data_IF_935807075532
#
_entry.id   IF_935807075532
#
_cell.length_a   1.000
_cell.length_b   1.000
_cell.length_c   1.000
_cell.angle_alpha   90.00
_cell.angle_beta   90.00
_cell.angle_gamma   90.00
#
_symmetry.space_group_name_H-M   'P 1'
#
loop_
_entity.id
_entity.type
_entity.pdbx_description
1 polymer ?
#
# COMPACT_ATOMS: atom_id res chain seq x y z
N UNK A 1 -12.20 1.23 44.73
CA UNK A 1 -11.85 1.10 43.56
C UNK A 1 -10.23 2.11 42.73
N UNK A 2 -9.60 0.49 42.19
CA UNK A 2 -8.82 1.03 41.66
C UNK A 2 -8.80 1.56 40.28
N UNK A 3 -8.81 2.54 39.60
CA UNK A 3 -8.94 3.43 38.02
C UNK A 3 -7.15 2.09 38.04
N UNK A 4 -6.90 2.07 37.03
CA UNK A 4 -5.48 1.63 37.04
C UNK A 4 -5.09 3.04 36.44
N UNK A 5 -4.09 3.42 37.90
CA UNK A 5 -3.48 4.95 38.05
C UNK A 5 -2.71 4.82 37.54
N UNK A 6 -1.57 3.77 36.76
CA UNK A 6 -0.63 3.71 35.44
C UNK A 6 -0.71 4.18 34.64
N UNK A 7 -0.02 4.96 33.91
CA UNK A 7 -0.22 5.48 32.52
C UNK A 7 -0.54 4.12 31.70
N UNK A 8 0.43 3.36 31.28
CA UNK A 8 0.91 2.42 30.90
C UNK A 8 -0.45 1.16 31.00
N UNK A 9 -0.71 1.55 31.92
CA UNK A 9 -2.24 0.14 31.96
C UNK A 9 -3.29 0.62 31.68
N UNK A 10 -3.64 2.22 31.41
CA UNK A 10 -4.22 2.93 30.52
C UNK A 10 -4.60 3.08 29.11
N UNK A 11 -3.13 2.98 28.88
CA UNK A 11 -2.42 3.06 27.87
C UNK A 11 -2.48 1.48 27.06
N UNK A 12 -2.58 0.91 27.28
CA UNK A 12 -3.06 -0.45 26.93
C UNK A 12 -4.53 -1.25 26.77
N UNK A 13 -5.39 -0.49 27.74
CA UNK A 13 -6.33 -0.56 27.49
C UNK A 13 -7.17 0.09 26.39
N UNK A 14 -6.75 0.94 26.21
CA UNK A 14 -7.75 1.98 25.21
C UNK A 14 -6.90 1.29 23.96
N UNK A 15 -5.43 0.99 23.87
CA UNK A 15 -5.44 0.52 22.46
C UNK A 15 -5.59 -0.79 22.14
N UNK A 16 -5.93 -1.42 23.27
CA UNK A 16 -6.91 -3.02 23.06
C UNK A 16 -8.38 -2.84 23.07
N UNK A 17 -8.62 -1.75 23.29
CA UNK A 17 -10.10 -1.22 22.51
C UNK A 17 -10.06 -0.96 21.27
N UNK A 18 -9.01 0.29 21.09
CA UNK A 18 -8.88 0.51 19.50
C UNK A 18 -8.19 -0.68 18.29
N UNK A 19 -7.63 -1.48 18.57
CA UNK A 19 -7.32 -2.76 17.88
C UNK A 19 -8.76 -3.88 17.97
N UNK A 20 -9.81 -3.78 19.04
CA UNK A 20 -10.51 -4.58 18.96
C UNK A 20 -11.64 -4.11 17.77
N UNK A 21 -11.93 -3.07 17.92
CA UNK A 21 -12.74 -2.40 16.71
C UNK A 21 -12.19 -1.98 15.55
N UNK A 22 -10.94 -2.29 15.19
CA UNK A 22 -10.44 -2.23 13.96
C UNK A 22 -10.49 -3.40 13.17
N UNK A 23 -10.13 -4.54 14.23
CA UNK A 23 -10.69 -6.27 13.94
C UNK A 23 -12.07 -6.31 13.58
N UNK A 24 -13.30 -5.55 14.03
CA UNK A 24 -14.42 -6.15 13.21
C UNK A 24 -15.04 -6.42 14.70
N UNK A 25 -14.76 -6.17 16.08
CA UNK A 25 -15.42 -6.13 17.38
C UNK A 25 -16.40 -5.50 17.73
N UNK A 26 -17.36 -5.54 18.72
CA UNK A 26 -18.11 -4.84 19.59
C UNK A 26 -16.58 -5.30 20.64
N UNK A 27 -16.69 -3.93 21.77
CA UNK A 27 -15.79 -3.98 22.88
C UNK A 27 -16.48 -2.64 23.39
N UNK A 28 -16.74 -3.74 24.65
CA UNK A 28 -16.79 -3.21 26.10
C UNK A 28 -15.85 -2.90 26.81
N UNK A 29 -15.23 -1.90 27.74
CA UNK A 29 -14.78 -1.43 28.96
C UNK A 29 -14.99 -2.22 29.92
N UNK A 30 -14.79 -2.18 31.02
CA UNK A 30 -15.51 -3.05 32.45
C UNK A 30 -16.49 -3.68 32.19
N UNK A 31 -16.38 -4.67 31.26
CA UNK A 31 -17.76 -5.62 31.26
C UNK A 31 -17.82 -6.39 32.57
N UNK A 32 -18.94 -6.65 33.16
CA UNK A 32 -19.77 -7.56 34.20
C UNK A 32 -19.40 -8.92 33.91
N UNK A 33 -19.05 -9.80 34.52
CA UNK A 33 -19.25 -11.39 34.47
C UNK A 33 -20.22 -11.67 35.68
N UNK A 34 -20.63 -11.06 36.39
CA UNK A 34 -21.59 -10.88 36.93
C UNK A 34 -22.95 -10.05 37.63
N UNK A 35 -24.28 -10.58 37.46
CA UNK A 35 -25.42 -9.61 38.04
C UNK A 35 -25.54 -9.82 39.75
N UNK A 36 -25.03 -9.48 40.34
CA UNK A 36 -24.51 -9.59 42.03
C UNK A 36 -26.20 -9.32 42.55
N UNK A 37 -26.46 -10.52 43.10
CA UNK A 37 -28.07 -10.36 43.83
C UNK A 37 -27.18 -9.23 45.19
N UNK A 38 -26.15 -9.86 45.45
CA UNK A 38 -25.29 -9.40 46.94
C UNK A 38 -23.55 -8.88 46.34
N UNK A 39 -23.66 -7.91 46.26
CA UNK A 39 -22.12 -7.32 46.14
C UNK A 39 -21.83 -6.24 45.23
N UNK A 40 -20.73 -5.87 45.34
CA UNK A 40 -19.85 -4.85 43.55
C UNK A 40 -20.11 -6.10 42.60
N UNK A 41 -20.60 -6.39 41.42
CA UNK A 41 -20.47 -6.57 40.32
C UNK A 41 -18.73 -7.14 39.94
N UNK A 42 -18.31 -8.12 39.72
CA UNK A 42 -17.08 -8.35 39.55
C UNK A 42 -16.93 -8.03 38.18
N UNK A 43 -15.92 -7.04 37.11
CA UNK A 43 -15.68 -6.88 35.85
C UNK A 43 -14.25 -7.06 35.41
N UNK A 44 -14.24 -7.34 34.48
CA UNK A 44 -13.45 -7.64 33.20
C UNK A 44 -12.68 -6.37 32.54
N UNK A 45 -11.35 -5.96 32.49
CA UNK A 45 -10.93 -4.64 31.85
C UNK A 45 -11.66 -4.59 30.67
N UNK A 46 -11.46 -5.22 29.73
CA UNK A 46 -12.08 -5.56 28.19
C UNK A 46 -12.57 -7.04 27.90
N UNK A 47 -13.44 -6.27 27.19
CA UNK A 47 -14.12 -7.66 26.27
C UNK A 47 -14.67 -7.09 25.12
N UNK A 48 -14.19 -8.01 24.41
CA UNK A 48 -14.48 -8.19 22.72
C UNK A 48 -15.84 -9.46 22.69
N UNK A 49 -16.90 -8.44 21.39
CA UNK A 49 -17.86 -9.79 21.25
C UNK A 49 -17.77 -9.56 19.66
N UNK A 50 -18.67 -10.13 19.14
CA UNK A 50 -18.95 -10.47 17.57
C UNK A 50 -19.59 -9.49 17.15
N UNK A 51 -20.81 -8.86 18.00
CA UNK A 51 -21.80 -7.98 17.36
C UNK A 51 -22.43 -7.39 19.10
N UNK A 52 -23.27 -6.50 19.24
CA UNK A 52 -23.49 -5.94 20.25
C UNK A 52 -25.04 -7.09 20.54
N UNK A 53 -25.14 -8.07 19.80
CA UNK A 53 -26.58 -8.91 20.35
C UNK A 53 -25.83 -9.72 21.21
N UNK A 54 -24.66 -9.82 20.83
CA UNK A 54 -23.63 -11.48 21.59
C UNK A 54 -23.60 -11.07 22.66
N UNK A 55 -24.12 -11.97 23.90
CA UNK A 55 -24.41 -11.86 25.57
C UNK A 55 -22.87 -12.20 26.08
N UNK A 56 -21.85 -13.06 25.72
CA UNK A 56 -21.12 -12.95 26.26
C UNK A 56 -19.69 -12.85 25.46
N UNK A 57 -18.57 -12.60 25.92
CA UNK A 57 -17.69 -12.11 25.24
C UNK A 57 -16.84 -13.41 24.41
N UNK A 58 -16.42 -12.98 23.49
CA UNK A 58 -15.04 -13.69 22.52
C UNK A 58 -13.72 -13.93 23.26
N UNK A 59 -13.59 -12.72 23.33
CA UNK A 59 -11.89 -12.47 24.34
C UNK A 59 -12.04 -11.74 25.14
N UNK A 60 -11.56 -11.89 26.44
CA UNK A 60 -11.32 -11.05 27.62
C UNK A 60 -9.75 -10.58 27.36
N UNK A 61 -9.45 -9.79 28.19
CA UNK A 61 -8.26 -8.88 28.44
C UNK A 61 -8.73 -8.59 30.26
N UNK A 62 -7.53 -8.95 30.38
CA UNK A 62 -7.36 -8.38 31.74
C UNK A 62 -5.72 -7.86 32.38
N UNK A 63 -5.80 -6.83 32.58
CA UNK A 63 -4.31 -5.83 32.70
C UNK A 63 -3.92 -5.60 34.55
N UNK A 64 -3.09 -6.66 34.33
CA UNK A 64 -2.40 -5.98 35.69
C UNK A 64 -1.39 -4.84 35.99
N UNK A 65 -1.31 -3.89 36.39
CA UNK A 65 -0.40 -3.12 36.94
C UNK A 65 0.91 -3.56 36.86
N UNK A 66 0.75 -4.48 37.95
CA UNK A 66 2.15 -5.09 38.32
C UNK A 66 2.10 -7.05 38.91
N UNK A 67 2.75 -7.75 38.81
CA UNK A 67 2.71 -9.42 39.46
C UNK A 67 2.60 -9.14 40.81
N UNK A 68 0.97 -9.28 40.80
CA UNK A 68 1.13 -9.20 42.91
C UNK A 68 0.28 -10.74 43.40
N UNK A 69 0.51 -10.55 44.86
CA UNK A 69 -0.37 -12.02 45.65
C UNK A 69 -2.10 -12.09 44.62
N UNK A 70 -2.53 -11.20 44.43
CA UNK A 70 -3.78 -10.82 43.40
C UNK A 70 -3.71 -11.24 42.33
N UNK A 71 -2.95 -11.71 41.50
CA UNK A 71 -2.79 -11.71 40.09
C UNK A 71 -4.06 -13.62 39.67
N UNK A 72 -4.08 -14.00 41.03
CA UNK A 72 -5.03 -15.58 40.57
C UNK A 72 -5.98 -15.38 40.94
N UNK A 73 -6.66 -14.22 41.50
CA UNK A 73 -7.71 -14.00 41.25
C UNK A 73 -8.56 -13.70 40.12
N UNK A 74 -7.95 -13.01 39.21
CA UNK A 74 -8.26 -12.66 37.95
C UNK A 74 -8.92 -14.12 37.15
N UNK A 75 -8.36 -14.84 36.80
CA UNK A 75 -8.74 -16.25 35.98
C UNK A 75 -9.76 -16.34 36.69
N UNK A 76 -10.01 -16.25 37.84
CA UNK A 76 -10.71 -17.29 39.04
C UNK A 76 -12.41 -16.21 38.76
N UNK A 77 -12.22 -14.89 38.53
CA UNK A 77 -13.65 -14.21 38.37
C UNK A 77 -14.51 -14.68 37.26
N UNK A 78 -13.63 -15.26 36.03
CA UNK A 78 -14.42 -15.51 35.08
C UNK A 78 -14.15 -17.20 34.78
N UNK A 79 -13.16 -17.78 35.23
CA UNK A 79 -13.59 -19.52 34.84
C UNK A 79 -14.22 -20.31 36.51
N UNK A 80 -13.93 -19.42 37.08
CA UNK A 80 -15.04 -20.09 38.55
C UNK A 80 -16.38 -19.93 38.33
N UNK A 81 -16.92 -19.36 37.85
CA UNK A 81 -18.38 -18.69 37.22
C UNK A 81 -19.10 -19.96 37.04
N UNK A 82 -20.66 -20.22 37.17
CA UNK A 82 -21.19 -21.09 36.34
C UNK A 82 -21.84 -20.93 35.01
N UNK A 83 -21.55 -21.85 34.25
CA UNK A 83 -21.29 -21.83 32.73
C UNK A 83 -22.74 -21.38 32.62
N UNK A 84 -24.05 -21.67 33.21
CA UNK A 84 -25.28 -21.14 33.22
C UNK A 84 -25.40 -19.87 33.46
N UNK A 85 -24.77 -19.05 34.16
CA UNK A 85 -25.00 -17.94 34.52
C UNK A 85 -23.77 -17.00 32.98
N UNK A 86 -22.40 -17.27 33.08
CA UNK A 86 -21.65 -17.08 32.48
C UNK A 86 -20.29 -17.87 31.83
N UNK A 87 -21.03 -17.49 30.31
CA UNK A 87 -20.35 -18.68 29.37
C UNK A 87 -18.89 -18.15 29.10
N UNK A 88 -17.82 -19.41 28.93
CA UNK A 88 -16.44 -18.89 29.26
C UNK A 88 -15.99 -18.10 27.88
N UNK A 89 -15.21 -17.36 27.74
CA UNK A 89 -14.72 -16.93 26.79
C UNK A 89 -13.68 -18.17 26.34
N UNK A 90 -14.13 -17.38 24.59
CA UNK A 90 -13.10 -18.48 23.89
C UNK A 90 -11.62 -18.71 23.89
N UNK A 91 -11.31 -16.85 24.35
CA UNK A 91 -9.84 -16.87 25.02
C UNK A 91 -10.02 -15.56 25.69
N UNK A 92 -8.81 -15.91 27.11
CA UNK A 92 -8.40 -15.47 28.24
C UNK A 92 -7.31 -14.67 27.78
N UNK A 93 -6.99 -13.16 27.57
CA UNK A 93 -5.34 -12.92 27.71
C UNK A 93 -4.87 -12.07 29.25
N UNK A 94 -4.13 -12.72 29.81
CA UNK A 94 -3.87 -12.08 31.08
C UNK A 94 -2.53 -11.02 30.86
N UNK A 95 -2.42 -9.67 31.27
CA UNK A 95 -1.62 -9.26 30.77
C UNK A 95 -0.92 -8.03 31.69
N UNK A 96 0.47 -8.51 32.06
CA UNK A 96 1.10 -7.63 33.36
C UNK A 96 2.08 -6.29 32.38
N UNK A 97 1.44 -5.44 32.72
CA UNK A 97 2.03 -4.49 32.52
C UNK A 97 3.62 -4.15 32.62
N UNK A 98 3.47 -4.29 34.27
CA UNK A 98 5.07 -3.73 34.64
C UNK A 98 5.47 -4.96 35.24
N UNK A 99 7.17 -5.16 35.55
CA UNK A 99 7.48 -5.73 36.05
C UNK A 99 8.57 -7.23 35.50
N UNK A 100 9.50 -7.02 36.05
CA UNK A 100 10.14 -8.54 35.23
C UNK A 100 10.20 -9.80 36.04
N UNK A 101 9.33 -10.26 37.12
CA UNK A 101 9.24 -11.10 37.88
C UNK A 101 9.14 -12.39 37.40
N UNK A 102 9.73 -13.84 37.41
CA UNK A 102 9.46 -14.78 36.92
C UNK A 102 8.59 -15.22 38.55
N UNK A 103 6.97 -15.75 38.71
CA UNK A 103 6.92 -16.51 40.11
C UNK A 103 6.16 -17.67 39.40
N UNK A 104 6.57 -18.77 41.09
CA UNK A 104 6.04 -19.95 40.45
C UNK A 104 4.41 -19.97 40.53
N UNK A 105 4.09 -18.79 40.71
CA UNK A 105 2.87 -18.63 40.45
C UNK A 105 1.60 -18.14 38.65
N UNK A 106 2.71 -17.42 38.19
CA UNK A 106 2.25 -17.72 36.68
C UNK A 106 2.63 -18.90 35.94
N UNK A 107 3.73 -19.86 36.78
CA UNK A 107 4.06 -21.04 35.83
C UNK A 107 2.63 -21.60 36.47
N UNK A 108 2.27 -21.89 37.97
CA UNK A 108 1.23 -22.66 38.17
C UNK A 108 -0.37 -22.28 37.30
N UNK A 109 -0.56 -20.72 36.96
CA UNK A 109 -1.71 -20.20 36.43
C UNK A 109 -1.85 -20.59 34.90
N UNK A 110 -0.85 -21.12 34.33
CA UNK A 110 -0.42 -21.23 32.97
C UNK A 110 -0.67 -22.65 32.98
N UNK A 111 -0.08 -23.58 34.06
CA UNK A 111 -0.29 -25.13 34.05
C UNK A 111 -2.10 -25.59 34.44
N UNK A 112 -2.69 -24.76 35.36
CA UNK A 112 -4.21 -24.99 35.65
C UNK A 112 -5.20 -24.29 34.61
N UNK A 113 -5.10 -23.52 33.88
CA UNK A 113 -5.68 -22.59 32.90
C UNK A 113 -5.63 -23.29 31.69
N UNK A 114 -4.57 -23.29 31.32
CA UNK A 114 -3.87 -23.08 30.13
C UNK A 114 -4.93 -23.43 29.15
N UNK A 115 -5.43 -25.13 29.73
CA UNK A 115 -6.14 -25.76 28.51
C UNK A 115 -7.48 -25.49 28.35
N UNK A 116 -7.27 -24.13 29.45
CA UNK A 116 -9.00 -23.37 28.99
C UNK A 116 -8.91 -21.70 27.72
N UNK A 117 -7.63 -21.97 27.24
CA UNK A 117 -7.35 -20.67 25.99
C UNK A 117 -6.70 -19.75 26.67
N UNK A 118 -6.17 -19.98 27.98
CA UNK A 118 -5.77 -18.79 28.55
C UNK A 118 -4.38 -18.76 28.46
N UNK A 119 -3.73 -18.24 28.15
CA UNK A 119 -2.26 -17.33 27.71
C UNK A 119 -2.06 -16.18 29.09
N UNK A 120 -0.89 -15.76 29.16
CA UNK A 120 -0.75 -14.72 29.89
C UNK A 120 0.92 -14.08 29.59
N UNK A 121 0.87 -12.78 29.37
CA UNK A 121 1.78 -11.74 28.77
C UNK A 121 2.42 -10.89 29.71
N UNK A 122 4.03 -10.89 29.64
CA UNK A 122 4.53 -9.95 30.44
C UNK A 122 5.16 -9.15 29.72
N UNK A 123 4.78 -7.56 29.70
CA UNK A 123 5.31 -6.69 28.73
C UNK A 123 6.27 -6.17 29.24
N UNK A 124 7.07 -5.75 30.96
CA UNK A 124 7.88 -5.53 31.05
C UNK A 124 9.39 -6.73 30.56
N UNK A 125 8.98 -7.56 30.07
CA UNK A 125 9.91 -8.54 29.40
C UNK A 125 9.92 -8.41 28.00
N UNK A 126 9.37 -7.60 27.51
CA UNK A 126 8.91 -7.60 25.81
C UNK A 126 8.36 -7.89 25.13
N UNK A 127 7.46 -8.77 26.11
CA UNK A 127 6.39 -9.40 25.40
C UNK A 127 5.13 -8.81 24.41
N UNK A 128 5.23 -7.61 24.48
CA UNK A 128 4.30 -7.20 23.09
C UNK A 128 3.96 -7.31 22.07
N UNK A 129 4.81 -7.67 21.29
CA UNK A 129 4.61 -8.33 20.15
C UNK A 129 4.41 -9.44 19.93
N UNK A 130 4.69 -10.77 20.78
CA UNK A 130 3.91 -11.73 21.05
C UNK A 130 2.27 -11.98 21.60
N UNK A 131 1.98 -10.97 22.54
CA UNK A 131 0.32 -10.39 22.77
C UNK A 131 -0.61 -10.17 21.57
N UNK A 132 0.03 -9.38 20.64
CA UNK A 132 -0.39 -8.82 19.25
C UNK A 132 -0.53 -9.79 18.24
N UNK A 133 0.60 -10.54 17.83
CA UNK A 133 0.32 -11.79 17.26
C UNK A 133 -0.52 -12.92 17.72
N UNK A 134 -0.47 -13.46 18.96
CA UNK A 134 -1.48 -14.38 19.48
C UNK A 134 -2.66 -13.86 19.19
N UNK A 135 -2.86 -12.42 19.64
CA UNK A 135 -4.55 -11.81 19.46
C UNK A 135 -4.76 -11.89 17.84
N UNK A 136 -4.11 -11.63 17.23
CA UNK A 136 -4.40 -11.86 15.61
C UNK A 136 -4.75 -13.16 15.29
N UNK A 137 -3.71 -14.29 15.60
CA UNK A 137 -3.91 -15.76 16.16
C UNK A 137 -5.26 -16.53 16.08
N UNK A 138 -5.71 -15.44 17.48
CA UNK A 138 -6.89 -15.87 18.02
C UNK A 138 -8.05 -15.27 17.07
N UNK A 139 -7.91 -14.45 16.36
CA UNK A 139 -8.76 -13.69 15.78
C UNK A 139 -9.01 -14.37 14.40
N UNK A 140 -8.00 -15.23 13.97
CA UNK A 140 -8.32 -16.08 12.86
C UNK A 140 -9.09 -17.43 13.03
N UNK A 141 -9.09 -17.83 14.33
CA UNK A 141 -10.04 -18.66 14.38
C UNK A 141 -11.21 -18.27 14.46
N UNK A 142 -11.72 -17.23 14.69
CA UNK A 142 -13.57 -16.99 15.13
C UNK A 142 -13.55 -16.19 13.70
N UNK A 143 -12.39 -15.50 12.88
CA UNK A 143 -13.25 -14.78 11.70
C UNK A 143 -12.40 -15.12 10.61
N UNK A 144 -12.12 -14.89 9.39
CA UNK A 144 -11.42 -15.02 8.06
C UNK A 144 -10.97 -13.25 7.32
N UNK A 145 -11.62 -12.29 8.07
CA UNK A 145 -11.29 -11.36 7.77
C UNK A 145 -11.00 -9.85 8.62
N UNK A 146 -9.77 -9.34 8.27
CA UNK A 146 -9.11 -8.28 9.08
C UNK A 146 -9.20 -7.36 8.03
N UNK A 147 -9.23 -5.58 8.37
CA UNK A 147 -8.95 -4.41 7.66
C UNK A 147 -7.52 -4.06 8.39
N UNK A 148 -6.54 -4.61 7.36
CA UNK A 148 -5.55 -3.85 7.19
C UNK A 148 -4.50 -2.43 7.38
N UNK A 149 -5.36 -1.68 6.96
CA UNK A 149 -5.17 -0.39 6.96
C UNK A 149 -6.05 0.22 8.60
N UNK A 150 -7.00 -0.13 8.91
CA UNK A 150 -7.55 0.24 10.22
C UNK A 150 -6.69 -0.66 11.35
N UNK A 151 -6.01 -1.98 11.18
CA UNK A 151 -5.05 -2.04 12.25
C UNK A 151 -3.43 -1.32 12.35
N UNK A 152 -3.05 -1.09 11.29
CA UNK A 152 -2.07 -0.70 11.09
C UNK A 152 -2.10 0.81 11.87
N UNK A 153 -3.51 1.84 11.68
CA UNK A 153 -3.31 2.85 11.63
C UNK A 153 -3.54 3.28 13.35
N UNK A 154 -4.34 2.09 13.63
CA UNK A 154 -4.16 1.68 15.34
C UNK A 154 -2.90 1.33 15.90
N UNK A 155 -1.74 0.72 15.58
CA UNK A 155 -0.84 0.01 15.88
C UNK A 155 0.20 1.12 15.90
N UNK A 156 0.02 1.78 14.54
CA UNK A 156 1.13 3.10 14.89
C UNK A 156 0.89 3.98 15.14
N UNK A 157 -0.46 4.36 16.27
CA UNK A 157 -0.97 5.63 17.06
C UNK A 157 0.12 5.13 17.96
N UNK A 158 0.84 6.25 18.44
CA UNK A 158 1.55 6.80 19.95
C UNK A 158 1.26 6.09 20.95
N UNK A 159 -0.15 5.80 21.27
CA UNK A 159 -0.28 5.06 22.40
C UNK A 159 0.30 3.71 22.80
N UNK A 160 0.67 2.98 21.40
CA UNK A 160 1.61 2.17 21.72
C UNK A 160 3.44 2.23 22.25
N UNK A 161 4.12 1.15 22.32
CA UNK A 161 5.45 1.60 22.77
C UNK A 161 6.25 1.36 21.38
N UNK A 162 7.08 2.25 20.96
CA UNK A 162 7.91 2.21 19.90
C UNK A 162 8.48 0.88 19.65
N UNK A 163 8.33 -0.01 20.49
CA UNK A 163 8.79 -1.72 19.85
C UNK A 163 7.95 -2.18 19.63
N UNK A 164 6.83 -1.80 18.59
CA UNK A 164 5.89 -2.87 18.32
C UNK A 164 5.86 -2.29 16.82
N UNK A 165 6.01 -2.96 15.87
CA UNK A 165 6.34 -2.99 14.15
C UNK A 165 5.20 -3.68 13.87
N UNK A 166 3.91 -2.36 13.62
CA UNK A 166 2.56 -2.77 12.95
C UNK A 166 2.93 -4.06 11.75
N UNK A 167 3.65 -3.70 11.01
CA UNK A 167 3.95 -4.78 9.65
C UNK A 167 4.22 -5.95 10.40
N UNK A 168 5.29 -6.50 11.35
CA UNK A 168 4.96 -7.62 11.95
C UNK A 168 3.82 -8.25 12.53
N UNK A 169 2.87 -7.78 13.03
CA UNK A 169 1.63 -8.11 12.91
C UNK A 169 0.60 -7.96 11.74
N UNK A 170 0.73 -7.02 10.85
CA UNK A 170 -0.32 -7.27 9.96
C UNK A 170 0.75 -8.43 9.32
N UNK A 171 1.90 -9.14 9.05
CA UNK A 171 2.56 -10.34 8.34
C UNK A 171 1.89 -11.53 9.15
N UNK A 172 1.63 -11.39 10.31
CA UNK A 172 0.59 -12.24 10.70
C UNK A 172 -0.35 -12.73 10.63
N UNK A 173 -0.66 -11.63 10.35
CA UNK A 173 -2.28 -11.61 9.91
C UNK A 173 -2.38 -12.77 8.65
N UNK A 174 -1.42 -12.20 7.70
CA UNK A 174 -1.13 -12.80 6.53
C UNK A 174 -1.11 -14.13 6.53
N UNK A 175 0.05 -14.80 7.52
CA UNK A 175 0.30 -15.91 7.85
C UNK A 175 -1.15 -16.83 8.28
N UNK A 176 -2.23 -16.46 8.65
CA UNK A 176 -3.28 -16.57 9.24
C UNK A 176 -4.48 -16.84 8.03
N UNK A 177 -3.96 -16.89 6.84
CA UNK A 177 -4.84 -16.01 5.88
C UNK A 177 -6.29 -15.34 6.12
N UNK A 178 -5.65 -14.33 6.65
CA UNK A 178 -6.89 -13.36 6.71
C UNK A 178 -7.18 -12.29 5.65
N UNK A 179 -8.38 -12.03 4.91
CA UNK A 179 -8.93 -11.07 3.98
C UNK A 179 -7.72 -11.32 2.45
N UNK A 180 -7.27 -12.05 2.14
CA UNK A 180 -6.03 -12.59 1.14
C UNK A 180 -6.30 -11.55 -0.09
N UNK A 181 -7.34 -11.46 -0.57
CA UNK A 181 -7.57 -10.93 -1.46
C UNK A 181 -7.89 -9.32 -1.31
N UNK A 182 -7.65 -8.89 -0.35
CA UNK A 182 -7.82 -7.28 0.00
C UNK A 182 -6.27 -6.64 0.46
N UNK A 183 -5.50 -7.57 1.15
CA UNK A 183 -3.89 -7.82 0.94
C UNK A 183 -2.98 -7.00 0.23
N UNK A 184 -3.09 -7.42 -0.62
CA UNK A 184 -2.14 -6.43 -1.78
C UNK A 184 -2.91 -4.90 -1.71
N UNK A 185 -4.07 -4.66 -2.27
CA UNK A 185 -4.99 -3.47 -2.43
C UNK A 185 -4.41 -2.76 -1.15
N UNK A 186 -4.84 -3.08 0.27
CA UNK A 186 -4.44 -2.80 1.59
C UNK A 186 -3.15 -2.07 1.71
N UNK A 187 -2.18 -3.08 1.26
CA UNK A 187 -0.43 -3.07 1.84
C UNK A 187 -0.51 -1.77 0.25
N UNK A 188 -0.94 -1.79 -0.28
CA UNK A 188 -0.38 -0.65 -1.86
C UNK A 188 -1.06 1.00 -0.97
N UNK A 189 -2.18 0.34 -0.51
CA UNK A 189 -2.62 1.96 -0.06
C UNK A 189 -1.81 2.81 1.16
N UNK A 190 -1.10 1.70 2.07
CA UNK A 190 -0.38 2.22 3.19
C UNK A 190 1.22 2.80 2.51
N UNK A 191 1.37 1.59 1.79
CA UNK A 191 2.69 1.68 1.04
C UNK A 191 2.90 3.77 0.43
N UNK A 192 1.42 4.18 0.10
CA UNK A 192 1.78 5.48 -1.01
C UNK A 192 1.87 6.85 0.44
N UNK A 193 2.27 6.22 1.95
CA UNK A 193 2.72 7.12 2.80
C UNK A 193 3.90 6.37 3.80
N UNK A 194 4.36 5.25 3.75
CA UNK A 194 4.66 4.46 4.79
C UNK A 194 6.12 3.43 4.36
N UNK A 195 7.23 4.50 4.70
CA UNK A 195 8.26 3.63 4.44
C UNK A 195 8.81 2.13 4.78
N UNK A 196 8.15 1.97 5.88
CA UNK A 196 8.27 0.38 6.38
C UNK A 196 7.49 -0.07 5.25
N UNK A 197 6.14 -0.06 5.06
CA UNK A 197 5.49 -1.06 4.41
C UNK A 197 5.79 -1.01 2.64
N UNK A 198 6.67 0.06 2.21
CA UNK A 198 7.52 -0.04 1.07
C UNK A 198 8.28 -0.85 1.24
N UNK A 199 9.06 -1.07 1.87
CA UNK A 199 10.74 -2.48 2.31
C UNK A 199 9.70 -3.89 2.35
N UNK A 200 8.44 -4.28 2.36
CA UNK A 200 7.54 -5.37 2.29
C UNK A 200 7.10 -5.46 0.69
N UNK A 201 6.55 -4.09 0.06
CA UNK A 201 5.95 -4.31 -1.21
C UNK A 201 6.80 -5.11 -2.26
N UNK A 202 8.58 -5.50 -2.42
CA UNK A 202 8.86 -6.08 -3.07
C UNK A 202 8.79 -7.76 -3.12
N UNK A 203 8.41 -7.96 -2.11
CA UNK A 203 7.79 -9.93 -1.90
C UNK A 203 6.49 -9.84 -2.68
N UNK A 204 5.39 -8.82 -1.92
CA UNK A 204 4.18 -8.89 -1.99
C UNK A 204 4.05 -9.16 -3.54
N UNK A 205 4.37 -8.51 -4.10
CA UNK A 205 4.75 -8.33 -5.86
C UNK A 205 5.06 -9.45 -6.54
N UNK A 206 6.17 -10.08 -6.01
CA UNK A 206 6.61 -11.35 -6.20
C UNK A 206 5.45 -12.21 -6.68
N UNK A 207 4.61 -12.31 -5.07
CA UNK A 207 3.87 -13.29 -4.86
C UNK A 207 2.68 -13.28 -6.04
N UNK A 208 1.92 -11.56 -5.95
CA UNK A 208 1.26 -11.36 -6.31
C UNK A 208 1.78 -11.92 -8.17
N UNK A 209 2.54 -11.34 -8.43
CA UNK A 209 3.05 -11.88 -10.08
C UNK A 209 2.59 -13.40 -10.10
N UNK A 210 2.96 -14.39 -9.27
CA UNK A 210 3.19 -15.57 -9.21
C UNK A 210 1.68 -15.98 -9.70
N UNK A 211 0.90 -15.17 -8.86
CA UNK A 211 -0.54 -15.77 -8.60
C UNK A 211 -1.26 -14.72 -10.26
N UNK A 212 -0.81 -14.55 -10.93
CA UNK A 212 -1.44 -13.67 -12.15
C UNK A 212 -1.68 -12.48 -12.01
N UNK A 213 -1.27 -11.56 -11.00
CA UNK A 213 -1.79 -10.41 -10.72
C UNK A 213 -3.07 -10.23 -9.93
N UNK A 214 -3.68 -11.07 -9.51
CA UNK A 214 -5.14 -10.61 -8.74
C UNK A 214 -5.49 -10.07 -7.92
N UNK A 215 -4.29 -9.59 -7.12
CA UNK A 215 -4.32 -8.62 -6.13
C UNK A 215 -3.94 -7.39 -6.02
N UNK A 216 -3.30 -7.13 -7.50
CA UNK A 216 -2.64 -6.01 -8.09
C UNK A 216 -4.32 -5.36 -8.94
N UNK A 217 -4.83 -6.60 -9.57
CA UNK A 217 -5.96 -5.86 -9.93
C UNK A 217 -7.26 -5.77 -9.65
N UNK A 218 -7.36 -6.53 -8.27
CA UNK A 218 -8.65 -6.44 -7.20
C UNK A 218 -8.93 -4.70 -6.56
N UNK A 219 -7.70 -3.69 -7.02
CA UNK A 219 -8.05 -2.41 -6.43
C UNK A 219 -8.84 -1.81 -7.66
N UNK A 220 -9.93 -1.07 -7.49
CA UNK A 220 -10.63 -1.18 -7.97
C UNK A 220 -10.49 0.58 -8.87
N UNK A 221 -9.54 0.77 -9.38
CA UNK A 221 -8.70 1.78 -10.39
C UNK A 221 -8.84 1.16 -11.68
N UNK A 222 -8.91 1.73 -13.06
CA UNK A 222 -8.89 1.74 -14.19
C UNK A 222 -7.60 1.45 -14.25
N UNK A 223 -5.95 1.90 -13.79
CA UNK A 223 -4.86 1.96 -14.14
C UNK A 223 -4.55 0.38 -13.06
N UNK A 224 -4.78 0.04 -12.00
CA UNK A 224 -4.62 -0.92 -11.37
C UNK A 224 -5.18 -2.57 -12.15
N UNK A 225 -6.51 -2.13 -12.29
CA UNK A 225 -6.79 -3.32 -13.43
C UNK A 225 -6.10 -3.85 -14.57
N UNK A 226 -5.77 -2.75 -15.42
CA UNK A 226 -5.07 -3.19 -16.55
C UNK A 226 -3.75 -3.08 -16.85
N UNK A 227 -3.30 -2.28 -15.51
CA UNK A 227 -1.54 -1.61 -15.74
C UNK A 227 -1.29 -1.54 -15.11
N UNK A 228 -1.36 -2.52 -13.69
CA UNK A 228 -0.57 -3.04 -12.60
C UNK A 228 0.69 -3.30 -13.02
N UNK A 229 0.73 -4.48 -13.81
CA UNK A 229 1.96 -5.82 -14.01
C UNK A 229 2.92 -4.54 -14.78
N UNK A 230 2.80 -3.68 -15.35
CA UNK A 230 3.73 -2.63 -15.81
C UNK A 230 3.97 -2.00 -14.73
N UNK A 231 3.32 -1.23 -14.09
CA UNK A 231 3.43 0.14 -13.59
C UNK A 231 4.69 -0.50 -12.23
N UNK A 232 3.92 -2.20 -11.63
CA UNK A 232 4.60 -2.45 -10.76
C UNK A 232 6.49 -3.40 -11.11
N UNK A 233 6.29 -3.67 -12.74
CA UNK A 233 7.36 -4.20 -13.14
C UNK A 233 8.38 -3.10 -13.12
N UNK A 234 7.88 -2.10 -13.89
CA UNK A 234 8.96 -1.17 -14.10
C UNK A 234 9.38 -0.12 -12.77
N UNK A 235 8.62 -0.82 -11.69
CA UNK A 235 8.92 0.03 -10.51
C UNK A 235 10.09 -1.38 -9.88
N UNK A 236 9.93 -2.34 -9.88
CA UNK A 236 10.90 -3.50 -9.26
C UNK A 236 12.29 -3.37 -10.14
N UNK A 237 11.98 -3.15 -11.68
CA UNK A 237 13.50 -3.10 -12.60
C UNK A 237 14.00 -1.96 -11.91
N UNK A 238 13.49 -0.73 -11.78
CA UNK A 238 14.33 0.61 -11.50
C UNK A 238 15.24 -0.20 -9.42
N UNK A 239 14.16 -0.71 -8.48
CA UNK A 239 15.04 -0.91 -7.20
C UNK A 239 16.02 -1.82 -7.58
N UNK A 240 15.95 -2.32 -8.58
CA UNK A 240 16.60 -3.71 -8.44
C UNK A 240 18.15 -3.21 -9.48
N UNK A 241 18.55 -2.44 -9.82
CA UNK A 241 19.12 -1.68 -11.06
C UNK A 241 20.42 -2.35 -10.33
N UNK A 242 21.34 -2.76 -11.66
CA UNK A 242 22.35 -3.49 -11.44
C UNK A 242 22.34 -4.46 -10.73
N UNK A 243 21.18 -5.14 -10.79
CA UNK A 243 21.20 -6.83 -9.76
C UNK A 243 20.36 -7.97 -11.59
N UNK A 244 20.22 -8.50 -11.45
CA UNK A 244 19.97 -9.84 -11.95
C UNK A 244 18.50 -9.65 -11.83
N UNK A 245 18.04 -9.80 -10.84
CA UNK A 245 16.46 -9.40 -10.46
C UNK A 245 15.72 -8.69 -11.62
N UNK A 246 16.65 -7.48 -11.57
CA UNK A 246 15.93 -6.46 -12.39
C UNK A 246 16.01 -7.25 -14.25
N UNK A 247 16.86 -7.98 -14.82
CA UNK A 247 16.47 -8.55 -15.70
C UNK A 247 15.46 -9.87 -16.12
N UNK A 248 14.98 -10.11 -14.80
CA UNK A 248 13.98 -10.90 -14.24
C UNK A 248 12.43 -10.18 -14.64
N UNK A 249 12.59 -8.99 -14.06
CA UNK A 249 11.55 -7.54 -13.70
C UNK A 249 11.13 -7.24 -15.21
N UNK A 250 12.32 -7.10 -15.76
CA UNK A 250 12.03 -6.20 -17.46
C UNK A 250 11.47 -7.73 -18.61
N UNK A 251 12.19 -9.20 -18.15
CA UNK A 251 11.34 -10.22 -18.96
C UNK A 251 9.79 -10.58 -18.35
N UNK A 252 9.40 -10.23 -17.09
CA UNK A 252 7.98 -10.28 -17.29
C UNK A 252 7.33 -9.17 -17.60
N UNK A 253 7.81 -7.90 -17.45
CA UNK A 253 7.29 -6.91 -18.27
C UNK A 253 7.17 -7.09 -19.65
N UNK A 254 7.90 -7.50 -20.57
CA UNK A 254 8.03 -8.37 -21.76
C UNK A 254 6.66 -9.11 -22.00
N UNK A 255 7.15 -10.51 -21.41
CA UNK A 255 5.71 -11.32 -21.28
C UNK A 255 4.46 -10.86 -20.94
N UNK A 256 4.32 -9.87 -20.22
CA UNK A 256 2.98 -9.26 -20.21
C UNK A 256 2.71 -8.61 -20.98
N UNK A 257 3.58 -7.50 -21.74
CA UNK A 257 3.24 -7.10 -22.70
C UNK A 257 2.78 -8.09 -24.07
N UNK A 258 3.53 -9.12 -24.41
CA UNK A 258 3.15 -9.26 -25.40
C UNK A 258 2.39 -11.11 -25.65
N UNK A 259 2.22 -11.27 -24.43
CA UNK A 259 1.67 -12.11 -23.54
C UNK A 259 0.26 -12.66 -23.40
N UNK A 260 -0.60 -11.33 -22.81
CA UNK A 260 -1.29 -11.28 -21.78
C UNK A 260 -3.07 -11.68 -22.50
N UNK A 261 -2.64 -10.85 -24.00
CA UNK A 261 -4.15 -11.20 -24.50
C UNK A 261 -4.10 -12.24 -25.53
N UNK A 262 -2.92 -13.08 -25.41
CA UNK A 262 -2.32 -14.08 -25.83
C UNK A 262 -2.55 -14.23 -27.49
N UNK A 263 -3.16 -13.44 -28.30
CA UNK A 263 -3.12 -13.01 -29.55
C UNK A 263 -2.71 -11.65 -29.89
N UNK A 264 -2.48 -10.40 -29.28
CA UNK A 264 -1.41 -9.26 -29.53
C UNK A 264 -1.10 -8.67 -28.21
N UNK A 265 -0.29 -7.75 -28.31
CA UNK A 265 0.09 -6.88 -27.31
C UNK A 265 -0.62 -6.10 -26.26
N UNK A 266 -0.13 -5.43 -25.28
CA UNK A 266 -1.50 -5.02 -24.19
C UNK A 266 -1.23 -3.46 -25.28
N UNK A 267 0.28 -3.05 -25.19
CA UNK A 267 0.65 -1.63 -25.84
C UNK A 267 1.16 -1.60 -27.02
N UNK A 268 0.12 -1.40 -27.98
CA UNK A 268 0.32 -1.86 -29.65
C UNK A 268 -0.66 -0.86 -30.12
N UNK A 269 0.11 -0.09 -31.79
CA UNK A 269 -0.57 0.88 -31.94
C UNK A 269 -1.50 0.30 -33.17
N UNK A 270 -1.71 -1.25 -32.81
CA UNK A 270 -2.95 -1.87 -33.71
C UNK A 270 -4.47 -1.98 -33.37
N UNK A 271 -4.68 -1.68 -31.89
CA UNK A 271 -5.68 -1.52 -31.16
C UNK A 271 -6.31 -0.33 -31.40
N UNK A 272 -7.50 -0.28 -31.61
CA UNK A 272 -8.10 1.64 -31.82
C UNK A 272 -10.20 0.81 -31.29
N UNK A 273 -10.22 0.16 -30.27
CA UNK A 273 -11.47 0.17 -29.86
C UNK A 273 -11.21 1.86 -29.16
N UNK A 274 -12.44 2.39 -29.31
CA UNK A 274 -12.16 4.00 -28.90
C UNK A 274 -11.71 4.64 -27.26
N UNK A 275 -11.98 3.68 -26.49
CA UNK A 275 -11.59 3.73 -25.14
C UNK A 275 -9.97 3.93 -25.25
N UNK A 276 -9.29 2.17 -25.65
CA UNK A 276 -8.03 2.11 -26.18
C UNK A 276 -7.29 3.56 -26.49
N UNK A 277 -8.07 3.31 -27.73
CA UNK A 277 -7.57 4.94 -28.63
C UNK A 277 -7.35 6.12 -27.41
N UNK A 278 -8.36 6.45 -27.36
CA UNK A 278 -8.49 7.94 -26.15
C UNK A 278 -7.38 7.12 -25.56
N UNK A 279 -7.35 6.17 -24.44
CA UNK A 279 -5.78 6.65 -23.73
C UNK A 279 -4.65 6.48 -24.09
N UNK A 280 -4.37 5.79 -25.40
CA UNK A 280 -2.56 5.89 -25.85
C UNK A 280 -2.65 7.16 -26.08
N UNK A 281 -3.81 8.11 -27.40
CA UNK A 281 -3.22 9.86 -27.26
C UNK A 281 -3.58 10.38 -26.55
N UNK A 282 -4.23 9.98 -24.80
CA UNK A 282 -4.65 11.22 -24.01
C UNK A 282 -3.41 11.00 -23.04
N UNK A 283 -3.37 9.88 -22.61
CA UNK A 283 -2.36 9.50 -21.25
C UNK A 283 -1.35 8.26 -21.80
N UNK A 284 -1.20 8.25 -22.91
CA UNK A 284 -0.51 7.26 -23.20
C UNK A 284 1.36 7.62 -23.24
N UNK A 285 1.58 9.01 -23.63
CA UNK A 285 3.32 9.62 -23.10
C UNK A 285 3.45 9.72 -22.10
N UNK A 286 2.07 10.19 -20.89
CA UNK A 286 2.74 10.50 -19.82
C UNK A 286 2.72 8.79 -18.91
N UNK A 287 2.13 7.73 -19.71
CA UNK A 287 2.27 7.03 -18.91
C UNK A 287 3.67 6.00 -19.07
N UNK A 288 4.36 5.72 -20.74
CA UNK A 288 5.31 5.91 -21.34
C UNK A 288 6.19 6.19 -19.99
N UNK A 289 6.36 7.42 -19.96
CA UNK A 289 7.66 8.48 -18.57
C UNK A 289 7.32 8.04 -17.69
N UNK A 290 6.16 7.75 -17.20
CA UNK A 290 6.42 7.24 -15.58
C UNK A 290 6.79 5.72 -15.67
N UNK A 291 6.58 4.96 -16.85
CA UNK A 291 7.24 3.48 -16.54
C UNK A 291 8.91 3.67 -16.59
N UNK A 292 9.42 4.69 -17.68
CA UNK A 292 10.65 4.92 -17.74
C UNK A 292 11.24 5.65 -16.54
N UNK A 293 10.77 6.34 -16.03
CA UNK A 293 10.86 7.17 -14.57
C UNK A 293 11.10 5.99 -13.73
N UNK A 294 10.01 5.42 -13.10
CA UNK A 294 10.35 4.39 -12.19
C UNK A 294 11.10 3.19 -12.55
N UNK A 295 11.41 2.73 -13.86
CA UNK A 295 12.80 1.60 -14.48
C UNK A 295 14.09 2.46 -14.36
N UNK A 296 13.57 3.65 -13.71
CA UNK A 296 15.32 4.81 -14.13
C UNK A 296 15.84 4.48 -15.63
N UNK A 297 14.94 4.61 -16.72
CA UNK A 297 15.51 4.09 -17.90
C UNK A 297 16.11 2.63 -18.52
N UNK A 298 16.10 1.88 -17.60
CA UNK A 298 16.69 0.46 -17.78
C UNK A 298 15.17 -0.03 -18.33
N UNK A 299 15.82 -1.76 -18.59
CA UNK A 299 14.74 -2.39 -19.34
C UNK A 299 14.75 -2.24 -20.67
N UNK A 300 14.85 -3.26 -21.16
CA UNK A 300 14.67 -2.85 -22.67
C UNK A 300 12.94 -3.26 -22.92
N UNK A 301 12.14 -3.40 -22.32
CA UNK A 301 10.81 -3.19 -22.22
C UNK A 301 10.51 -2.30 -22.87
N UNK A 302 11.09 -0.81 -21.88
CA UNK A 302 10.79 0.16 -21.48
C UNK A 302 10.74 0.95 -23.32
N UNK A 303 12.14 0.34 -23.83
CA UNK A 303 11.99 0.76 -25.21
C UNK A 303 10.97 0.19 -25.79
N UNK A 304 10.73 -0.71 -26.16
CA UNK A 304 9.49 -1.38 -26.91
C UNK A 304 8.25 -0.20 -26.80
N UNK A 305 7.89 -0.07 -25.52
CA UNK A 305 7.07 1.24 -25.08
C UNK A 305 6.99 2.31 -26.00
N UNK A 306 8.48 2.86 -25.90
CA UNK A 306 9.17 4.10 -26.47
C UNK A 306 8.34 3.90 -28.10
N UNK A 307 8.98 3.14 -28.78
CA UNK A 307 9.31 2.88 -30.40
C UNK A 307 7.78 2.76 -30.65
N UNK A 308 6.58 2.29 -29.49
CA UNK A 308 4.76 2.13 -30.01
C UNK A 308 4.52 3.88 -29.70
N UNK A 309 5.18 4.45 -28.72
CA UNK A 309 4.77 5.81 -29.07
C UNK A 309 5.08 6.61 -30.51
N UNK A 310 6.83 6.55 -30.99
CA UNK A 310 6.68 6.83 -32.59
C UNK A 310 6.13 6.17 -33.63
N UNK A 311 5.85 5.03 -33.05
CA UNK A 311 4.89 4.11 -34.16
C UNK A 311 3.35 4.46 -34.50
N UNK A 312 2.55 5.12 -32.95
CA UNK A 312 1.19 5.74 -33.19
C UNK A 312 1.82 7.57 -34.03
N UNK A 313 2.47 8.06 -33.58
CA UNK A 313 3.09 9.07 -34.40
C UNK A 313 3.08 8.97 -35.33
N UNK A 314 3.94 7.91 -36.24
CA UNK A 314 4.20 7.99 -37.35
C UNK A 314 2.88 7.89 -38.70
N UNK A 315 1.84 7.36 -37.73
CA UNK A 315 0.20 6.97 -38.37
C UNK A 315 -0.69 8.53 -38.04
N UNK A 316 -0.02 9.27 -37.54
CA UNK A 316 -0.33 11.13 -37.54
C UNK A 316 0.02 12.07 -38.58
N UNK A 317 -0.88 12.67 -39.64
CA UNK A 317 -0.14 13.82 -39.71
C UNK A 317 -0.36 14.29 -39.15
N UNK A 318 1.05 15.71 -39.33
CA UNK A 318 1.39 16.87 -38.19
C UNK A 318 0.13 17.80 -38.09
N UNK A 319 -0.44 17.81 -36.41
CA UNK A 319 -1.24 18.64 -36.19
C UNK A 319 -1.58 17.68 -34.31
N UNK A 320 -2.44 18.61 -34.18
CA UNK A 320 -3.18 18.16 -32.63
C UNK A 320 -3.48 17.20 -32.06
N UNK A 321 -3.55 16.28 -32.99
CA UNK A 321 -3.59 14.84 -32.54
C UNK A 321 -2.58 14.23 -31.54
N UNK A 322 -1.59 14.17 -32.38
CA UNK A 322 -0.12 13.95 -31.91
C UNK A 322 0.64 14.29 -30.56
N UNK A 323 0.28 15.90 -30.29
CA UNK A 323 1.05 16.45 -29.76
C UNK A 323 1.79 16.09 -27.77
N UNK A 324 0.65 15.38 -27.82
CA UNK A 324 0.69 14.84 -26.15
C UNK A 324 1.92 13.60 -26.62
N UNK A 325 1.80 13.19 -27.22
CA UNK A 325 2.81 11.39 -27.00
C UNK A 325 4.27 12.50 -27.86
N UNK A 326 3.88 13.61 -28.51
CA UNK A 326 5.31 13.81 -29.30
C UNK A 326 6.03 14.49 -28.42
N UNK A 327 5.27 15.53 -27.45
CA UNK A 327 6.25 16.23 -26.27
C UNK A 327 6.30 15.02 -25.25
N UNK A 328 5.54 14.46 -24.98
CA UNK A 328 6.76 13.46 -23.76
C UNK A 328 7.67 12.28 -24.23
N UNK A 329 7.45 12.05 -26.09
CA UNK A 329 8.18 11.18 -26.66
C UNK A 329 10.08 12.16 -26.49
N UNK A 330 9.70 13.51 -26.64
CA UNK A 330 10.83 14.23 -26.24
C UNK A 330 11.61 14.18 -24.59
N UNK A 331 11.26 14.15 -24.32
CA UNK A 331 11.01 13.61 -22.43
C UNK A 331 11.93 12.11 -22.54
N UNK A 332 11.40 11.58 -23.04
CA UNK A 332 11.24 10.33 -22.57
C UNK A 332 13.18 10.01 -23.68
N UNK A 333 12.65 9.93 -24.52
CA UNK A 333 14.15 9.93 -25.94
C UNK A 333 14.95 11.00 -25.31
N UNK A 334 15.03 12.16 -24.76
CA UNK A 334 16.00 12.54 -23.88
C UNK A 334 16.56 12.39 -22.76
N UNK A 335 15.84 11.33 -21.93
CA UNK A 335 16.47 10.77 -20.63
C UNK A 335 17.26 9.48 -21.02
N UNK A 336 16.67 8.86 -22.12
CA UNK A 336 17.31 7.89 -22.51
C UNK A 336 18.64 8.11 -23.23
N UNK A 337 18.57 9.09 -23.82
CA UNK A 337 19.90 9.44 -24.90
C UNK A 337 19.58 9.17 -26.19
N UNK A 338 18.11 8.61 -26.80
CA UNK A 338 17.74 8.38 -28.37
C UNK A 338 17.69 9.46 -29.13
N UNK A 339 18.59 9.88 -30.11
CA UNK A 339 18.22 10.88 -30.51
C UNK A 339 17.72 11.18 -31.82
N UNK A 340 17.41 10.03 -32.28
CA UNK A 340 16.62 9.50 -33.55
C UNK A 340 15.00 9.65 -32.87
N UNK A 341 14.47 9.26 -31.56
CA UNK A 341 13.10 9.28 -31.34
C UNK A 341 13.18 11.00 -30.70
N UNK A 342 13.62 11.68 -30.20
CA UNK A 342 14.04 12.99 -29.72
C UNK A 342 13.58 14.09 -31.27
N UNK A 343 15.01 14.04 -32.25
CA UNK A 343 14.71 14.84 -32.96
C UNK A 343 12.89 14.19 -34.22
N UNK A 344 12.89 12.97 -34.11
CA UNK A 344 11.40 12.63 -34.96
C UNK A 344 10.15 13.62 -34.27
N UNK A 345 10.16 13.52 -33.05
CA UNK A 345 9.06 13.71 -31.95
C UNK A 345 9.34 15.92 -32.19
N UNK A 346 10.58 15.81 -32.09
CA UNK A 346 10.60 17.99 -32.05
C UNK A 346 10.56 17.70 -33.48
N UNK A 347 11.03 16.92 -34.55
CA UNK A 347 10.03 17.58 -35.52
C UNK A 347 8.80 17.49 -36.07
N UNK A 348 7.78 16.02 -35.43
CA UNK A 348 6.51 16.77 -35.43
C UNK A 348 6.10 17.74 -34.87
N UNK A 349 6.34 18.22 -33.41
CA UNK A 349 6.26 19.76 -33.05
C UNK A 349 6.12 20.80 -33.44
N UNK A 350 7.06 21.19 -34.19
CA UNK A 350 7.91 21.86 -35.57
C UNK A 350 6.13 21.78 -36.69
N UNK A 351 6.57 21.17 -37.11
CA UNK A 351 5.42 20.59 -38.36
C UNK A 351 4.32 21.03 -37.94
N UNK A 352 3.39 20.64 -36.83
CA UNK A 352 2.59 21.19 -35.78
C UNK A 352 2.00 22.53 -35.85
N UNK A 353 2.89 23.61 -36.18
CA UNK A 353 2.82 24.57 -35.80
C UNK A 353 3.38 25.46 -34.70
N UNK A 354 4.53 24.28 -34.00
CA UNK A 354 5.55 24.89 -32.99
C UNK A 354 4.70 24.77 -31.71
N UNK A 355 5.12 24.91 -30.48
CA UNK A 355 4.22 24.92 -29.29
C UNK A 355 5.79 26.52 -28.72
N UNK A 356 5.28 26.86 -27.67
CA UNK A 356 5.83 27.49 -26.83
C UNK A 356 6.93 26.39 -25.75
N UNK A 357 8.12 27.29 -25.51
CA UNK A 357 9.43 26.55 -24.48
C UNK A 357 8.49 25.68 -23.79
N UNK A 358 7.80 26.38 -23.05
CA UNK A 358 7.12 26.20 -21.66
C UNK A 358 5.74 25.01 -21.63
N UNK A 359 5.31 25.45 -22.58
CA UNK A 359 4.46 23.88 -23.34
C UNK A 359 5.19 22.39 -23.81
N UNK A 360 6.76 22.80 -23.71
CA UNK A 360 7.00 21.40 -24.26
C UNK A 360 7.99 21.15 -23.24
N UNK A 361 7.79 21.85 -21.99
CA UNK A 361 9.05 21.53 -20.80
C UNK A 361 8.17 21.58 -19.65
N UNK A 362 6.55 21.54 -19.55
CA UNK A 362 6.14 21.40 -18.54
C UNK A 362 4.22 20.49 -19.39
N UNK A 363 4.83 19.91 -20.17
CA UNK A 363 3.51 18.56 -20.68
C UNK A 363 2.29 18.66 -19.64
N UNK A 364 1.39 18.76 -20.60
CA UNK A 364 -0.09 17.98 -19.48
C UNK A 364 0.23 16.62 -19.58
N UNK A 365 -0.59 16.13 -18.01
CA UNK A 365 -0.96 15.30 -17.88
C UNK A 365 -2.04 14.39 -18.49
N UNK A 366 -2.79 15.25 -19.22
CA UNK A 366 -3.96 14.43 -20.27
C UNK A 366 -3.92 15.22 -21.35
N UNK A 367 -4.66 14.65 -22.36
CA UNK A 367 -5.25 15.84 -23.22
C UNK A 367 -5.76 14.77 -24.14
N UNK A 368 -7.23 15.57 -24.33
CA UNK A 368 -8.46 14.76 -24.47
C UNK A 368 -9.25 15.96 -25.71
N UNK A 369 -8.51 15.55 -27.49
CA UNK A 369 -8.97 15.93 -28.42
C UNK A 369 -10.26 16.97 -28.39
N UNK A 370 -11.55 15.88 -27.77
CA UNK A 370 -12.54 15.98 -28.03
C UNK A 370 -13.46 17.44 -26.99
N UNK A 371 -12.86 17.49 -25.82
CA UNK A 371 -12.85 18.74 -24.64
C UNK A 371 -12.04 19.75 -24.93
N UNK A 372 -10.95 19.77 -25.48
CA UNK A 372 -10.26 20.51 -25.10
C UNK A 372 -9.54 21.62 -25.88
N UNK A 373 -9.18 23.25 -25.76
CA UNK A 373 -8.79 23.64 -27.31
C UNK A 373 -7.70 23.69 -27.31
N UNK A 374 -6.87 24.01 -28.40
CA UNK A 374 -5.18 23.46 -28.49
C UNK A 374 -4.46 24.66 -27.56
N UNK A 375 -4.98 25.73 -27.31
CA UNK A 375 -4.20 26.59 -26.61
C UNK A 375 -4.51 26.90 -25.24
N UNK A 376 -5.27 25.91 -24.58
CA UNK A 376 -5.19 25.58 -23.61
C UNK A 376 -4.39 24.60 -22.76
N UNK A 377 -4.18 23.68 -23.29
CA UNK A 377 -3.20 22.63 -23.15
C UNK A 377 -1.55 23.08 -23.57
N UNK A 378 -1.58 23.43 -24.90
CA UNK A 378 -0.48 23.58 -26.01
C UNK A 378 -0.31 25.66 -26.84
N UNK A 379 -0.04 26.30 -25.91
CA UNK A 379 0.05 27.44 -26.12
C UNK A 379 1.08 27.21 -27.32
N UNK A 380 0.66 28.35 -28.27
CA UNK A 380 1.31 28.92 -29.25
C UNK A 380 2.56 29.50 -29.22
N UNK A 381 3.79 29.42 -29.67
CA UNK A 381 4.87 30.06 -28.95
C UNK A 381 5.61 29.69 -30.92
N UNK A 382 6.68 31.18 -29.98
CA UNK A 382 7.54 30.60 -31.48
C UNK A 382 8.37 29.56 -31.61
N UNK A 383 8.93 29.36 -32.39
CA UNK A 383 10.22 28.28 -33.21
C UNK A 383 10.93 28.19 -32.86
N UNK A 384 10.69 26.79 -31.74
CA UNK A 384 12.30 26.86 -30.82
C UNK A 384 12.95 25.70 -31.09
N UNK A 385 14.43 26.00 -31.41
CA UNK A 385 15.42 25.28 -31.96
C UNK A 385 16.31 24.45 -30.84
N UNK A 386 15.92 23.25 -30.24
CA UNK A 386 17.15 22.58 -28.97
C UNK A 386 17.71 21.41 -29.63
N UNK A 387 18.83 21.29 -29.78
CA UNK A 387 19.59 19.89 -29.81
C UNK A 387 19.09 18.79 -28.41
N UNK A 388 19.51 17.99 -28.09
CA UNK A 388 18.98 16.86 -27.12
C UNK A 388 19.77 17.34 -25.96
N UNK A 389 21.06 17.76 -26.54
CA UNK A 389 21.39 18.25 -24.97
C UNK A 389 21.34 19.45 -24.33
N UNK A 390 20.92 20.05 -25.54
CA UNK A 390 20.06 21.66 -24.81
C UNK A 390 18.97 21.31 -23.63
N UNK A 391 18.12 20.52 -24.47
CA UNK A 391 17.01 19.95 -23.79
C UNK A 391 17.49 19.16 -22.41
N UNK A 392 18.17 18.43 -22.38
CA UNK A 392 18.25 17.37 -21.31
C UNK A 392 19.01 18.50 -20.47
N UNK A 393 19.61 19.36 -20.51
CA UNK A 393 20.59 20.65 -19.43
C UNK A 393 18.99 21.05 -19.02
N UNK A 394 18.11 21.42 -19.74
CA UNK A 394 17.00 22.65 -19.18
C UNK A 394 16.39 21.66 -18.28
N UNK A 395 16.39 20.36 -18.71
CA UNK A 395 15.49 19.15 -17.74
C UNK A 395 16.07 18.97 -16.65
N UNK A 396 17.11 18.82 -16.58
CA UNK A 396 18.10 18.87 -15.27
C UNK A 396 17.82 19.85 -13.97
N UNK A 397 18.28 21.09 -14.80
CA UNK A 397 18.24 22.56 -14.11
C UNK A 397 16.59 22.49 -13.36
N UNK A 398 15.60 22.00 -14.29
CA UNK A 398 14.25 22.32 -14.09
C UNK A 398 13.26 21.09 -13.05
N UNK A 399 14.02 19.93 -13.35
CA UNK A 399 13.36 19.19 -12.37
C UNK A 399 14.41 18.10 -11.68
N UNK A 400 15.70 17.71 -12.46
CA UNK A 400 16.74 17.06 -11.80
C UNK A 400 16.51 16.95 -10.24
N UNK A 401 16.89 18.26 -9.20
CA UNK A 401 16.54 18.20 -8.05
C UNK A 401 15.80 18.02 -7.32
N UNK A 402 14.18 17.34 -7.89
CA UNK A 402 13.24 17.17 -6.99
C UNK A 402 13.30 15.88 -6.08
N UNK A 403 13.31 16.36 -5.10
CA UNK A 403 12.48 14.99 -4.00
C UNK A 403 11.74 14.01 -4.54
N UNK A 404 11.98 13.03 -5.16
CA UNK A 404 10.79 12.04 -5.84
C UNK A 404 10.90 10.84 -5.29
N UNK A 405 9.83 10.38 -4.53
CA UNK A 405 9.78 9.11 -3.97
C UNK A 405 8.76 7.97 -5.41
N UNK A 406 9.70 6.94 -5.84
CA UNK A 406 9.05 6.71 -6.98
C UNK A 406 8.51 5.60 -6.43
N UNK A 407 7.96 4.70 -5.53
CA UNK A 407 7.27 4.26 -4.31
C UNK A 407 5.90 4.86 -4.71
N UNK A 408 5.91 6.10 -3.83
CA UNK A 408 4.83 6.84 -3.63
C UNK A 408 4.16 6.72 -5.12
N UNK A 409 4.69 7.22 -6.32
CA UNK A 409 4.28 7.83 -7.25
C UNK A 409 3.83 6.31 -8.05
N UNK A 410 4.40 5.05 -7.58
CA UNK A 410 4.04 3.87 -8.69
C UNK A 410 2.64 3.21 -7.70
N UNK A 411 2.63 3.34 -6.13
CA UNK A 411 1.67 3.18 -5.55
C UNK A 411 -0.35 4.18 -5.64
N UNK A 412 0.37 5.38 -6.08
CA UNK A 412 -0.69 6.36 -5.81
C UNK A 412 -1.40 5.87 -7.59
N UNK A 413 -0.26 6.22 -8.28
CA UNK A 413 -1.08 5.58 -9.45
C UNK A 413 -1.40 4.15 -9.65
N UNK A 414 -1.53 3.43 -8.89
CA UNK A 414 -2.67 2.35 -8.47
C UNK A 414 -3.97 2.64 -7.88
N UNK A 415 -3.63 3.42 -7.03
CA UNK A 415 -4.61 3.31 -5.54
C UNK A 415 -5.77 4.21 -5.78
N UNK A 416 -5.49 5.86 -6.67
CA UNK A 416 -6.13 6.85 -6.67
C UNK A 416 -6.56 7.10 -8.28
N UNK A 417 -8.11 6.55 -8.11
CA UNK A 417 -8.76 7.14 -9.40
C UNK A 417 -8.44 8.74 -10.00
N UNK A 418 -8.05 8.71 -11.29
CA UNK A 418 -7.43 9.83 -12.03
C UNK A 418 -6.34 10.55 -11.57
N UNK A 419 -5.65 10.21 -11.26
CA UNK A 419 -4.25 10.24 -10.79
C UNK A 419 -3.41 10.90 -11.78
N UNK A 420 -3.88 10.03 -12.84
CA UNK A 420 -2.82 10.13 -14.22
C UNK A 420 -3.54 11.73 -14.92
N UNK A 421 -4.11 11.77 -14.49
CA UNK A 421 -5.31 13.15 -15.05
C UNK A 421 -4.29 14.60 -14.28
N UNK A 422 -4.15 14.31 -13.28
CA UNK A 422 -2.74 15.76 -12.51
C UNK A 422 -1.42 15.25 -12.37
N UNK A 423 -0.68 13.93 -12.65
CA UNK A 423 0.30 13.89 -12.17
C UNK A 423 2.34 14.39 -13.10
N UNK A 424 1.79 15.51 -13.91
CA UNK A 424 2.76 15.64 -14.70
C UNK A 424 4.17 16.18 -14.06
N UNK A 425 4.22 16.95 -13.14
CA UNK A 425 5.17 17.19 -12.15
C UNK A 425 5.70 16.15 -11.82
N UNK A 426 5.22 14.82 -10.74
CA UNK A 426 5.54 14.06 -10.34
C UNK A 426 5.66 13.04 -11.46
N UNK A 427 5.94 12.72 -12.45
CA UNK A 427 6.32 11.56 -13.74
C UNK A 427 7.32 12.70 -14.09
N UNK A 428 7.82 13.86 -13.85
CA UNK A 428 8.81 14.37 -14.87
C UNK A 428 10.06 14.15 -13.66
N UNK A 429 9.39 15.06 -12.35
CA UNK A 429 11.00 14.73 -11.13
C UNK A 429 11.32 12.82 -11.04
N UNK A 430 10.10 12.26 -11.28
CA UNK A 430 10.46 10.52 -11.22
C UNK A 430 11.29 10.11 -12.38
N UNK A 431 10.99 11.20 -13.88
CA UNK A 431 11.97 10.78 -14.95
C UNK A 431 13.39 11.32 -14.90
N UNK A 432 13.29 12.67 -14.21
CA UNK A 432 14.55 13.57 -13.97
C UNK A 432 15.21 13.33 -12.92
N UNK A 433 14.51 13.42 -12.05
CA UNK A 433 15.53 13.25 -10.83
C UNK A 433 17.05 12.12 -10.57
N UNK A 434 17.53 12.57 -10.28
CA UNK A 434 18.88 11.65 -10.07
C UNK A 434 18.92 10.17 -9.35
N UNK A 435 19.79 9.53 -9.60
CA UNK A 435 19.30 7.57 -9.17
C UNK A 435 20.44 8.21 -8.00
#
# INVERSE_FOLDING_TARGET
>A
MAEHQLPLGRALIDGLIGLGRSMGYCVKREHPVLASEHGEASKVDVAWFSDDAQRFPLMIFEVESRAGNTIASNPLKVFAQDVDQFEKPLFYFQVIAEGKAETSRIQLLKNQYGTHNYRLYRLGRGEWMRLLIDVVKQHGRIRSSIDYVGVYNELADSRWPDEIDPIVVLDAAYDERLSQDQRFAEYAWLAQHEDNVRKRMPNLISEDQESGWNGARSIPTYLAHYWAPAILSAWMIGRHHGMELSGVWDNHLNVWNNESLGYMRMFEPEFFTHDYAQFILSIGGPFVACLAGLAQGHGSAINDFVEVLRSVLERFSPGDGGLQIAVWLCHISARMGNVNNFDFAFQFIQSSGGLSLEGIVCPPSSYLLENCSRNEYFPAGDSVSLTIFEFQDLMNIRHGNSDCDRASVAFQSLCQDNYCLGWSDEVLATLWSRS
#
